data_IF_005951277452
#
_entry.id   IF_005951277452
#
_cell.length_a   1.000
_cell.length_b   1.000
_cell.length_c   1.000
_cell.angle_alpha   90.00
_cell.angle_beta   90.00
_cell.angle_gamma   90.00
#
_symmetry.space_group_name_H-M   'P 1'
#
loop_
_entity.id
_entity.type
_entity.pdbx_description
1 polymer ?
#
# COMPACT_ATOMS: atom_id res chain seq x y z
N UNK A 1 -9.24 -4.60 21.33
CA UNK A 1 -9.16 -3.95 19.95
C UNK A 1 -7.63 -4.14 19.30
N UNK A 2 -8.05 -4.85 18.24
CA UNK A 2 -6.53 -5.47 17.63
C UNK A 2 -5.77 -3.98 17.04
N UNK A 3 -4.90 -3.83 17.01
CA UNK A 3 -4.09 -2.75 16.39
C UNK A 3 -3.80 -2.87 14.97
N UNK A 4 -4.08 -1.86 14.78
CA UNK A 4 -3.82 -1.15 13.17
C UNK A 4 -2.22 -1.17 13.06
N UNK A 5 -2.02 -2.10 11.72
CA UNK A 5 -0.17 -2.41 11.13
C UNK A 5 -0.33 -0.91 10.43
N UNK A 6 1.05 -0.19 10.94
CA UNK A 6 2.00 0.63 10.31
C UNK A 6 2.51 -0.01 9.04
N UNK A 7 2.05 0.20 7.83
CA UNK A 7 2.79 0.03 7.00
C UNK A 7 3.21 0.91 5.66
N UNK A 8 4.14 1.00 5.36
CA UNK A 8 4.88 2.46 4.66
C UNK A 8 5.42 1.42 3.00
N UNK A 9 5.37 2.27 2.16
CA UNK A 9 6.16 2.14 0.84
C UNK A 9 7.21 2.83 0.27
N UNK A 10 8.10 2.77 0.35
CA UNK A 10 9.34 3.01 -0.55
C UNK A 10 9.64 2.49 -1.58
N UNK A 11 10.51 3.15 -2.36
CA UNK A 11 11.49 2.92 -3.80
C UNK A 11 12.61 3.12 -3.34
N UNK A 12 13.88 2.16 -3.49
CA UNK A 12 15.03 2.04 -3.45
C UNK A 12 15.66 2.05 -4.76
N UNK A 13 16.48 2.94 -5.27
CA UNK A 13 17.66 2.17 -6.38
C UNK A 13 18.42 1.63 -6.05
N UNK A 14 18.60 -0.12 -6.35
CA UNK A 14 19.07 -1.03 -6.10
C UNK A 14 20.42 -1.34 -6.99
N UNK A 15 20.48 -0.92 -8.22
CA UNK A 15 21.89 -0.65 -9.17
C UNK A 15 21.20 0.96 -9.58
N UNK A 16 22.29 1.01 -10.82
CA UNK A 16 22.19 2.56 -11.13
C UNK A 16 21.01 1.97 -12.45
N UNK A 17 19.74 3.08 -12.18
CA UNK A 17 18.68 3.31 -12.98
C UNK A 17 17.80 2.20 -12.76
N UNK A 18 18.06 0.95 -11.62
CA UNK A 18 17.10 -0.08 -11.08
C UNK A 18 16.63 -0.08 -9.96
N UNK A 19 15.00 0.46 -9.80
CA UNK A 19 14.08 0.84 -8.71
C UNK A 19 13.28 -0.38 -8.58
N UNK A 20 13.58 -0.66 -7.18
CA UNK A 20 12.53 -1.28 -6.48
C UNK A 20 11.81 -1.06 -5.11
N UNK A 21 10.47 -1.48 -5.03
CA UNK A 21 9.50 -1.59 -3.83
C UNK A 21 10.00 -1.88 -2.92
N UNK A 22 10.21 -1.75 -1.71
CA UNK A 22 10.23 -2.02 -0.51
C UNK A 22 8.82 -1.54 0.74
N UNK A 23 8.39 -2.76 1.10
CA UNK A 23 7.28 -2.61 2.48
C UNK A 23 7.89 -2.34 3.67
N UNK A 24 7.55 -1.11 4.19
CA UNK A 24 8.18 -1.32 5.29
C UNK A 24 7.25 -1.06 6.81
N UNK A 25 7.20 -2.37 7.58
CA UNK A 25 6.37 -2.50 8.76
C UNK A 25 7.07 -1.48 10.09
N UNK A 26 6.12 -0.56 11.02
CA UNK A 26 6.74 -0.37 12.14
C UNK A 26 6.16 -1.45 13.48
N UNK A 27 7.02 -1.37 14.07
CA UNK A 27 6.60 -2.40 15.07
C UNK A 27 7.44 -1.43 16.30
N UNK A 28 8.93 -1.33 16.11
CA UNK A 28 9.20 -0.04 16.94
C UNK A 28 9.78 0.40 16.20
N UNK A 29 10.79 0.42 15.17
CA UNK A 29 11.35 0.85 14.20
C UNK A 29 10.58 0.47 12.50
N UNK A 30 10.94 1.33 11.90
CA UNK A 30 10.35 0.87 10.45
C UNK A 30 11.59 -0.09 9.99
N UNK A 31 11.28 -1.47 9.53
CA UNK A 31 11.64 -2.49 9.33
C UNK A 31 11.16 -3.17 7.75
N UNK A 32 12.10 -3.67 6.86
CA UNK A 32 11.34 -4.34 5.28
C UNK A 32 10.45 -5.69 5.93
N UNK A 33 9.58 -5.75 5.26
CA UNK A 33 9.05 -6.43 5.53
C UNK A 33 8.67 -7.27 3.83
N UNK A 34 8.45 -6.55 3.08
CA UNK A 34 8.46 -7.59 1.83
C UNK A 34 8.94 -6.27 0.78
N UNK A 35 9.90 -6.93 -0.46
CA UNK A 35 10.52 -5.85 -1.31
C UNK A 35 10.09 -6.55 -3.01
N UNK A 36 10.67 -6.20 -3.87
CA UNK A 36 10.62 -6.46 -5.36
C UNK A 36 11.48 -7.21 -5.39
N UNK A 37 11.15 -8.79 -6.05
CA UNK A 37 12.22 -9.83 -6.44
C UNK A 37 13.12 -9.15 -7.57
N UNK A 38 12.82 -7.96 -8.25
CA UNK A 38 13.45 -7.89 -9.52
C UNK A 38 13.24 -6.43 -9.64
N UNK A 39 14.54 -5.45 -9.89
CA UNK A 39 14.20 -4.05 -10.21
C UNK A 39 13.87 -3.55 -11.82
N UNK A 40 13.38 -2.20 -11.62
CA UNK A 40 12.43 -2.15 -13.15
C UNK A 40 13.15 -0.40 -13.18
N UNK A 41 13.12 -0.44 -14.66
CA UNK A 41 14.01 0.87 -14.78
C UNK A 41 13.15 2.36 -14.77
N UNK A 42 12.13 1.94 -14.17
CA UNK A 42 11.15 3.46 -13.71
C UNK A 42 10.71 3.46 -12.46
N UNK A 43 11.11 4.72 -11.74
CA UNK A 43 10.42 4.73 -10.47
C UNK A 43 9.25 4.80 -10.30
N UNK A 44 8.37 5.42 -11.71
CA UNK A 44 6.89 5.22 -11.47
C UNK A 44 6.37 4.08 -11.75
N UNK A 45 7.04 3.04 -12.26
CA UNK A 45 6.29 1.42 -12.63
C UNK A 45 6.75 0.82 -11.11
N UNK A 46 8.22 0.94 -10.36
CA UNK A 46 8.18 0.55 -9.07
C UNK A 46 7.30 1.13 -8.36
N UNK A 47 7.00 2.48 -8.10
CA UNK A 47 5.98 3.04 -7.43
C UNK A 47 4.42 1.99 -7.34
N UNK A 48 3.85 2.10 -8.95
CA UNK A 48 2.48 1.50 -9.17
C UNK A 48 2.81 0.31 -8.64
N UNK A 49 3.53 -0.89 -8.76
CA UNK A 49 3.76 -2.10 -8.56
C UNK A 49 3.61 -2.78 -6.94
N UNK A 50 4.54 -1.55 -6.48
CA UNK A 50 4.29 -1.76 -5.01
C UNK A 50 3.15 -1.08 -4.12
N UNK A 51 2.46 -0.16 -4.72
CA UNK A 51 1.27 0.02 -3.88
C UNK A 51 0.51 -1.42 -4.62
N UNK A 52 -0.06 -2.03 -5.51
CA UNK A 52 -0.45 -3.23 -5.77
C UNK A 52 -0.02 -3.91 -4.77
N UNK A 53 1.17 -4.36 -4.35
CA UNK A 53 2.01 -4.74 -3.22
C UNK A 53 1.12 -4.60 -1.66
N UNK A 54 0.98 -3.68 -1.65
CA UNK A 54 0.33 -3.18 -0.03
C UNK A 54 -1.02 -3.41 -0.18
N UNK A 55 -2.02 -3.10 -1.49
CA UNK A 55 -3.19 -3.31 -1.63
C UNK A 55 -3.54 -5.10 -1.33
N UNK A 56 -2.69 -5.63 -2.09
CA UNK A 56 -2.54 -7.25 -1.65
C UNK A 56 -2.48 -7.61 -0.50
N UNK A 57 -2.07 -6.86 0.58
CA UNK A 57 -1.83 -7.26 2.38
C UNK A 57 -3.24 -7.53 2.66
N UNK A 58 -4.21 -6.60 2.22
CA UNK A 58 -5.53 -6.20 2.48
C UNK A 58 -6.35 -7.11 2.11
N UNK A 59 -7.31 -7.80 2.31
CA UNK A 59 -7.94 -8.60 2.21
C UNK A 59 -9.64 -7.97 1.93
N UNK A 60 -9.81 -7.07 2.85
CA UNK A 60 -10.80 -6.16 3.42
C UNK A 60 -10.76 -4.77 2.51
N UNK A 61 -10.35 -4.33 1.42
CA UNK A 61 -9.68 -3.18 1.48
C UNK A 61 -10.83 -2.27 1.47
N UNK A 62 -12.16 -2.76 0.87
CA UNK A 62 -13.39 -1.74 0.80
C UNK A 62 -14.49 -2.04 1.21
N UNK A 63 -14.25 -1.93 2.43
CA UNK A 63 -14.60 -2.64 3.88
C UNK A 63 -14.51 -1.75 5.13
N UNK A 64 -15.32 -0.59 5.56
CA UNK A 64 -15.22 0.17 6.96
C UNK A 64 -16.72 0.76 7.22
N UNK A 65 -17.02 1.27 7.84
CA UNK A 65 -16.28 1.66 9.34
C UNK A 65 -16.18 -0.13 10.30
N UNK A 66 -15.30 -0.66 10.95
CA UNK A 66 -14.89 -1.62 11.25
C UNK A 66 -15.70 -1.69 12.83
N UNK A 67 -16.01 -0.78 13.19
CA UNK A 67 -17.37 -0.55 14.55
C UNK A 67 -18.25 -0.90 13.78
N UNK A 68 -19.59 -1.31 14.66
CA UNK A 68 -21.45 -1.56 14.43
C UNK A 68 -21.47 0.34 14.67
N UNK A 69 -22.10 0.72 13.09
CA UNK A 69 -22.38 2.16 13.09
C UNK A 69 -23.58 2.22 14.04
N UNK A 70 -23.25 3.31 14.49
CA UNK A 70 -24.57 3.35 15.50
C UNK A 70 -25.60 3.65 14.92
N UNK A 71 -26.72 2.70 15.46
CA UNK A 71 -28.16 2.99 14.79
C UNK A 71 -28.67 4.39 14.34
N UNK A 72 -28.48 4.44 13.23
CA UNK A 72 -28.72 5.25 12.19
C UNK A 72 -27.95 5.80 11.08
N UNK A 73 -26.70 5.43 11.42
CA UNK A 73 -25.78 5.62 10.03
C UNK A 73 -25.76 5.17 8.72
N UNK A 74 -26.02 5.81 7.21
CA UNK A 74 -26.03 5.56 6.53
C UNK A 74 -24.60 4.47 5.83
N UNK A 75 -24.54 3.24 5.84
CA UNK A 75 -23.00 2.70 5.68
C UNK A 75 -23.11 3.17 3.83
N UNK A 76 -22.16 3.86 3.90
CA UNK A 76 -21.31 4.81 2.31
C UNK A 76 -20.24 3.73 2.17
N UNK A 77 -20.62 2.84 1.33
CA UNK A 77 -19.06 1.72 0.58
C UNK A 77 -18.82 3.10 -0.21
N UNK A 78 -17.45 3.42 0.30
CA UNK A 78 -16.47 3.75 -0.68
C UNK A 78 -15.68 2.99 -1.53
N UNK A 79 -15.81 3.61 -3.26
CA UNK A 79 -15.10 2.97 -3.78
C UNK A 79 -13.36 3.96 -3.94
N UNK A 80 -12.83 2.30 -3.53
CA UNK A 80 -11.55 3.13 -3.15
C UNK A 80 -10.39 3.38 -4.62
N UNK A 81 -9.86 3.88 -5.44
CA UNK A 81 -8.79 3.64 -6.50
C UNK A 81 -7.90 4.88 -5.99
N UNK A 82 -6.78 4.38 -6.11
CA UNK A 82 -5.78 5.42 -6.20
C UNK A 82 -5.73 5.89 -7.64
N UNK A 83 -6.03 6.78 -7.97
CA UNK A 83 -5.67 7.73 -9.00
C UNK A 83 -4.28 8.19 -9.34
N UNK A 84 -3.07 6.76 -9.92
CA UNK A 84 -2.23 7.48 -10.61
C UNK A 84 -2.43 7.38 -12.15
N UNK A 85 -2.26 8.75 -12.15
CA UNK A 85 -3.18 9.49 -13.36
C UNK A 85 -3.01 8.70 -15.05
N UNK A 86 -3.50 8.04 -15.05
CA UNK A 86 -3.66 8.53 -17.11
C UNK A 86 -2.70 9.73 -17.48
N UNK A 87 -1.11 9.08 -17.45
CA UNK A 87 -0.50 10.26 -18.31
C UNK A 87 -0.09 9.73 -19.82
N UNK A 88 -1.42 10.24 -20.20
CA UNK A 88 -1.55 9.66 -22.05
C UNK A 88 -0.41 10.41 -22.70
#
# INVERSE_FOLDING_TARGET
MAALRSIAITIEEAEEGGFVWVLLEQVVEWLPMKRAEQPTKSYAKAMADGLLALQLLIADLDVGPREPAAIGSPVKREKFGFGFGLLK
#
